data_IF_697557219933
#
_entry.id   IF_697557219933
#
_cell.length_a   1.000
_cell.length_b   1.000
_cell.length_c   1.000
_cell.angle_alpha   90.00
_cell.angle_beta   90.00
_cell.angle_gamma   90.00
#
_symmetry.space_group_name_H-M   'P 1'
#
loop_
_entity.id
_entity.type
_entity.pdbx_description
1 polymer ?
#
# COMPACT_ATOMS: atom_id res chain seq x y z
N UNK A 1 -23.89 -40.44 18.03
CA UNK A 1 -23.60 -39.71 18.79
C UNK A 1 -21.67 -39.62 18.21
N UNK A 2 -21.60 -38.78 16.92
CA UNK A 2 -20.18 -38.88 16.13
C UNK A 2 -19.69 -37.61 16.72
N UNK A 3 -18.70 -38.22 17.88
CA UNK A 3 -17.60 -37.25 18.42
C UNK A 3 -16.77 -36.66 17.41
N UNK A 4 -17.01 -34.98 16.76
CA UNK A 4 -16.01 -34.47 15.72
C UNK A 4 -14.90 -34.99 16.86
N UNK A 5 -13.78 -35.13 15.85
CA UNK A 5 -12.54 -35.36 16.30
C UNK A 5 -11.72 -33.41 16.22
N UNK A 6 -11.22 -33.01 16.58
CA UNK A 6 -10.48 -31.54 16.85
C UNK A 6 -9.09 -32.30 16.52
N UNK A 7 -9.26 -31.38 15.53
CA UNK A 7 -7.66 -31.27 14.94
C UNK A 7 -7.19 -29.81 15.37
N UNK A 8 -6.42 -30.05 15.99
CA UNK A 8 -5.90 -28.75 16.26
C UNK A 8 -5.45 -27.89 15.24
N UNK A 9 -5.93 -26.95 14.14
CA UNK A 9 -5.74 -26.53 12.90
C UNK A 9 -4.04 -25.55 13.55
N UNK A 10 -3.06 -26.30 13.02
CA UNK A 10 -1.48 -25.58 12.56
C UNK A 10 -2.08 -24.31 12.56
N UNK A 11 -2.15 -23.11 13.43
CA UNK A 11 -1.78 -22.02 13.46
C UNK A 11 -0.83 -21.49 12.48
N UNK A 12 -0.80 -21.49 11.10
CA UNK A 12 0.29 -20.91 10.32
C UNK A 12 0.08 -19.61 10.58
N UNK A 13 0.98 -19.21 11.90
CA UNK A 13 1.64 -18.05 11.89
C UNK A 13 1.47 -16.87 10.57
N UNK A 14 0.80 -16.32 10.10
CA UNK A 14 0.90 -15.25 8.51
C UNK A 14 1.82 -14.47 9.29
N UNK A 15 2.92 -14.47 9.01
CA UNK A 15 4.24 -13.73 9.49
C UNK A 15 4.06 -12.82 8.31
N UNK A 16 3.83 -11.53 8.63
CA UNK A 16 3.86 -10.38 8.03
C UNK A 16 5.45 -10.27 7.85
N UNK A 17 5.87 -10.10 6.07
CA UNK A 17 7.19 -10.19 5.83
C UNK A 17 8.06 -8.64 6.50
N UNK A 18 8.87 -8.94 6.89
CA UNK A 18 9.76 -7.96 7.27
C UNK A 18 10.19 -6.61 6.69
N UNK A 19 10.53 -5.55 7.27
CA UNK A 19 10.88 -4.38 6.53
C UNK A 19 12.18 -4.76 5.43
N UNK A 20 13.11 -5.51 5.39
CA UNK A 20 14.38 -5.76 5.37
C UNK A 20 13.99 -6.85 4.05
N UNK A 21 12.96 -7.76 4.02
CA UNK A 21 12.10 -8.98 3.21
C UNK A 21 11.72 -8.14 1.72
N UNK A 22 10.61 -7.01 2.69
CA UNK A 22 9.97 -6.13 1.17
C UNK A 22 10.85 -5.16 0.41
N UNK A 23 11.92 -4.83 1.21
CA UNK A 23 12.75 -3.57 0.49
C UNK A 23 13.87 -4.74 -0.76
N UNK A 24 14.14 -6.15 -0.22
CA UNK A 24 14.82 -6.62 -1.22
C UNK A 24 13.61 -7.32 -1.95
N UNK A 25 12.35 -7.40 -1.76
CA UNK A 25 11.61 -8.01 -2.95
C UNK A 25 11.42 -6.58 -4.01
N UNK A 26 11.18 -5.91 -3.49
CA UNK A 26 11.04 -4.23 -4.19
C UNK A 26 12.40 -4.07 -4.95
N UNK A 27 13.78 -3.94 -4.64
CA UNK A 27 15.33 -4.45 -5.41
C UNK A 27 15.23 -4.98 -6.20
N UNK A 28 15.08 -6.34 -5.99
CA UNK A 28 15.30 -7.57 -7.18
C UNK A 28 14.09 -7.67 -8.38
N UNK A 29 12.52 -6.31 -7.91
CA UNK A 29 12.00 -6.23 -8.84
C UNK A 29 12.43 -5.13 -10.03
N UNK A 30 13.02 -5.57 -11.03
CA UNK A 30 13.92 -4.70 -11.82
C UNK A 30 12.85 -3.92 -12.81
N UNK A 31 11.46 -4.32 -13.48
CA UNK A 31 10.84 -3.96 -14.29
C UNK A 31 10.19 -2.64 -13.50
N UNK A 32 10.35 -1.45 -14.21
CA UNK A 32 9.79 -0.15 -13.32
C UNK A 32 8.38 -0.24 -12.82
N UNK A 33 7.53 -0.49 -13.68
CA UNK A 33 5.84 -1.09 -13.43
C UNK A 33 5.88 -1.72 -12.35
N UNK A 34 6.48 -2.49 -12.06
CA UNK A 34 6.20 -3.97 -11.51
C UNK A 34 6.63 -3.09 -9.84
N UNK A 35 7.91 -2.42 -10.05
CA UNK A 35 8.42 -1.81 -8.79
C UNK A 35 7.52 -1.25 -8.05
N UNK A 36 7.27 0.12 -9.31
CA UNK A 36 6.05 1.20 -8.74
C UNK A 36 5.09 0.39 -8.15
N UNK A 37 4.38 -0.63 -8.28
CA UNK A 37 3.41 -0.92 -7.65
C UNK A 37 3.37 -1.70 -6.42
N UNK A 38 4.35 -2.30 -6.22
CA UNK A 38 4.91 -2.73 -4.74
C UNK A 38 5.23 -1.93 -4.21
N UNK A 39 5.78 -0.86 -4.64
CA UNK A 39 6.13 0.84 -3.18
C UNK A 39 4.91 1.36 -2.74
N UNK A 40 3.78 1.56 -3.83
CA UNK A 40 2.73 2.20 -3.62
C UNK A 40 1.49 1.12 -2.79
N UNK A 41 2.17 -0.04 -2.73
CA UNK A 41 1.17 -1.07 -1.75
C UNK A 41 1.57 -1.29 -0.43
N UNK A 42 3.22 -1.74 -0.15
CA UNK A 42 3.88 -1.38 0.48
C UNK A 42 4.33 0.05 1.36
N UNK A 43 4.10 1.16 0.82
CA UNK A 43 4.51 2.20 1.34
C UNK A 43 3.98 3.02 1.38
N UNK A 44 2.74 2.97 0.60
CA UNK A 44 1.64 3.70 0.83
C UNK A 44 0.50 3.18 1.32
N UNK A 45 0.51 1.92 1.88
CA UNK A 45 -0.34 1.12 2.26
C UNK A 45 -1.38 1.09 1.04
N UNK A 46 -1.39 1.12 -0.53
CA UNK A 46 -2.57 1.18 -1.50
C UNK A 46 -3.25 -0.30 -1.70
N UNK A 47 -4.48 -0.27 -1.48
CA UNK A 47 -5.05 -1.57 -2.25
C UNK A 47 -4.46 -1.84 -3.95
N UNK A 48 -4.41 -2.92 -4.09
CA UNK A 48 -3.88 -3.47 -5.44
C UNK A 48 -5.14 -2.81 -6.51
N UNK A 49 -6.45 -2.59 -5.77
CA UNK A 49 -7.28 -2.29 -6.93
C UNK A 49 -7.44 -0.92 -6.72
N UNK A 50 -7.10 0.04 -6.46
CA UNK A 50 -6.83 1.33 -6.11
C UNK A 50 -5.64 1.95 -6.87
N UNK A 51 -4.76 1.07 -6.77
CA UNK A 51 -3.54 1.02 -7.77
C UNK A 51 -3.94 0.89 -9.43
N UNK A 52 -4.70 -0.06 -9.47
CA UNK A 52 -4.93 -0.32 -10.50
C UNK A 52 -5.79 0.53 -11.42
N UNK A 53 -6.24 1.53 -10.24
CA UNK A 53 -7.62 2.56 -10.87
C UNK A 53 -6.64 4.08 -10.75
N UNK A 54 -5.56 4.13 -10.70
CA UNK A 54 -5.19 5.23 -10.53
C UNK A 54 -4.65 5.76 -11.88
N UNK A 55 -4.92 7.18 -11.86
CA UNK A 55 -5.10 7.54 -13.61
C UNK A 55 -3.89 8.90 -13.16
N UNK A 56 -3.40 9.33 -14.51
CA UNK A 56 -2.49 10.19 -14.03
C UNK A 56 -2.82 11.68 -13.33
N UNK A 57 -3.90 11.98 -14.04
CA UNK A 57 -4.55 13.33 -13.35
C UNK A 57 -5.16 12.88 -11.28
N UNK A 58 -4.59 12.15 -11.01
CA UNK A 58 -4.74 11.86 -9.77
C UNK A 58 -2.93 11.78 -8.64
N UNK A 59 -2.51 12.12 -9.49
CA UNK A 59 -1.14 12.55 -9.31
C UNK A 59 -0.57 13.97 -8.94
N UNK A 60 -0.36 14.23 -7.87
CA UNK A 60 0.02 15.77 -7.05
C UNK A 60 1.12 15.54 -6.21
N UNK A 61 2.63 15.29 -6.81
CA UNK A 61 3.20 15.11 -6.12
C UNK A 61 3.18 14.24 -5.02
N UNK A 62 3.48 14.71 -3.84
CA UNK A 62 3.04 13.02 -2.62
C UNK A 62 1.71 12.57 -2.62
N UNK A 63 1.05 13.21 -3.22
CA UNK A 63 -0.42 13.24 -2.89
C UNK A 63 -1.13 12.57 -4.29
N UNK A 64 -1.58 11.37 -3.89
CA UNK A 64 -2.70 10.36 -4.55
C UNK A 64 -3.65 10.33 -4.39
N UNK A 65 -4.92 10.78 -5.17
CA UNK A 65 -5.99 11.19 -5.05
C UNK A 65 -7.16 9.69 -5.56
N UNK A 66 -8.14 9.15 -4.74
CA UNK A 66 -8.24 7.71 -4.62
C UNK A 66 -9.86 8.43 -4.92
N UNK A 67 -10.68 8.06 -5.90
CA UNK A 67 -11.87 8.11 -6.20
C UNK A 67 -12.56 6.75 -5.94
N UNK A 68 -13.79 7.34 -5.60
CA UNK A 68 -14.83 6.16 -5.00
C UNK A 68 -14.22 4.88 -4.06
N UNK A 69 -13.35 5.36 -2.86
CA UNK A 69 -12.78 4.30 -2.05
C UNK A 69 -14.08 3.22 -1.28
N UNK A 70 -13.33 2.37 -1.15
CA UNK A 70 -14.25 1.19 -0.26
C UNK A 70 -14.42 1.49 0.94
N UNK A 71 -14.36 2.89 1.88
CA UNK A 71 -14.68 3.23 2.46
C UNK A 71 -16.32 4.37 2.75
N UNK A 72 -16.79 3.93 1.54
CA UNK A 72 -17.87 5.18 1.24
C UNK A 72 -17.92 6.67 1.51
N UNK A 73 -16.48 7.19 1.13
CA UNK A 73 -16.38 8.50 1.04
C UNK A 73 -16.07 8.72 -0.23
N UNK A 74 -16.31 10.37 -0.46
CA UNK A 74 -16.40 10.49 -2.07
C UNK A 74 -14.89 10.59 -2.70
N UNK A 75 -14.35 11.13 -1.74
CA UNK A 75 -12.26 10.75 -2.03
C UNK A 75 -12.02 10.57 -0.44
N UNK A 76 -10.76 10.11 -1.24
CA UNK A 76 -9.56 10.10 -0.06
C UNK A 76 -7.52 9.82 -1.08
N UNK A 77 -7.16 10.28 0.66
CA UNK A 77 -5.90 10.60 -0.15
C UNK A 77 -4.68 9.91 0.35
N UNK A 78 -3.64 9.42 -0.93
CA UNK A 78 -2.48 8.90 0.02
C UNK A 78 -1.79 9.76 -0.16
N UNK A 79 -0.41 9.58 0.89
CA UNK A 79 0.93 10.26 0.98
C UNK A 79 1.80 8.92 0.58
N UNK A 80 2.83 9.91 -0.41
CA UNK A 80 3.80 9.20 -0.70
C UNK A 80 5.30 9.08 -0.51
N UNK A 81 6.19 8.34 -0.13
CA UNK A 81 7.63 9.53 0.02
C UNK A 81 7.92 9.87 -1.34
N UNK A 82 8.81 11.02 -1.22
CA UNK A 82 9.40 12.17 -2.00
C UNK A 82 10.00 11.16 -3.55
N UNK A 83 10.43 10.54 -2.46
CA UNK A 83 11.80 9.43 -3.83
C UNK A 83 10.67 8.98 -4.87
N UNK A 84 9.37 8.17 -4.26
CA UNK A 84 8.25 7.48 -5.31
C UNK A 84 7.47 8.38 -5.66
N UNK A 85 7.19 9.37 -5.30
CA UNK A 85 6.53 10.53 -6.05
C UNK A 85 7.21 10.70 -7.89
N UNK A 86 8.69 11.12 -7.03
CA UNK A 86 9.78 11.44 -8.26
C UNK A 86 9.75 10.36 -9.15
N UNK A 87 9.65 9.39 -8.88
CA UNK A 87 10.05 7.77 -9.98
C UNK A 87 8.58 7.77 -10.66
N UNK A 88 7.20 7.83 -9.88
CA UNK A 88 6.30 7.67 -10.57
C UNK A 88 5.92 8.84 -11.30
N UNK A 89 6.35 10.09 -11.40
CA UNK A 89 6.67 11.34 -11.96
C UNK A 89 6.88 11.30 -13.28
N UNK A 90 8.59 10.63 -13.12
CA UNK A 90 9.35 9.95 -14.18
C UNK A 90 8.76 9.13 -15.00
N UNK A 91 7.90 8.10 -14.52
CA UNK A 91 7.32 6.81 -15.36
C UNK A 91 6.14 7.24 -16.28
N UNK A 92 5.28 8.26 -15.62
CA UNK A 92 4.45 9.33 -16.11
C UNK A 92 4.85 9.42 -17.87
N UNK A 93 5.85 10.52 -17.48
CA UNK A 93 6.63 11.38 -18.63
C UNK A 93 6.96 10.15 -19.58
N UNK A 94 7.71 9.06 -19.29
CA UNK A 94 8.14 7.99 -19.88
C UNK A 94 7.04 7.12 -20.97
N UNK A 95 5.94 7.23 -20.35
CA UNK A 95 5.02 6.47 -20.81
C UNK A 95 4.01 7.65 -21.78
N UNK A 96 3.87 8.91 -21.75
CA UNK A 96 3.43 9.52 -22.20
C UNK A 96 1.83 9.79 -21.57
N UNK A 97 2.08 9.46 -20.54
CA UNK A 97 0.36 8.74 -19.74
C UNK A 97 -0.27 10.21 -19.34
N UNK A 98 -1.33 11.01 -19.31
CA UNK A 98 -2.08 12.17 -19.39
C UNK A 98 -3.63 12.07 -18.93
N UNK A 99 -4.10 12.88 -18.51
CA UNK A 99 -5.75 13.16 -18.14
C UNK A 99 -5.80 11.93 -17.16
N UNK A 100 -7.14 11.01 -17.61
CA UNK A 100 -8.14 9.93 -17.49
C UNK A 100 -6.81 8.51 -17.16
N UNK A 101 -5.93 8.73 -18.41
CA UNK A 101 -5.00 7.04 -18.78
C UNK A 101 -4.55 6.48 -17.13
N UNK A 102 -4.68 5.32 -16.89
CA UNK A 102 -4.23 4.26 -16.12
C UNK A 102 -3.17 4.25 -16.18
N UNK A 103 -2.91 4.49 -15.35
CA UNK A 103 -0.95 4.72 -14.91
C UNK A 103 -0.89 3.27 -15.11
N UNK A 104 -1.21 2.12 -14.26
CA UNK A 104 -0.93 0.66 -14.83
C UNK A 104 -2.02 -0.16 -15.36
N UNK A 105 -1.98 -0.08 -16.92
CA UNK A 105 -3.00 -0.83 -17.53
C UNK A 105 -3.28 -2.35 -17.74
N UNK A 106 -3.42 -3.21 -16.40
CA UNK A 106 -3.46 -4.46 -16.17
C UNK A 106 -4.17 -5.21 -15.86
N UNK A 107 -4.65 -6.32 -15.74
CA UNK A 107 -5.98 -6.92 -15.12
C UNK A 107 -5.52 -7.00 -13.73
N UNK A 108 -6.82 -7.09 -12.89
CA UNK A 108 -6.28 -7.65 -11.40
C UNK A 108 -5.75 -9.30 -11.20
N UNK A 109 -5.53 -9.76 -11.97
CA UNK A 109 -4.79 -11.15 -12.17
C UNK A 109 -3.86 -11.46 -12.40
N UNK A 110 -3.85 -10.15 -13.59
CA UNK A 110 -1.92 -10.04 -13.85
C UNK A 110 -0.94 -9.68 -12.52
N UNK A 111 -1.69 -8.13 -11.80
CA UNK A 111 -1.30 -7.50 -10.92
C UNK A 111 -1.18 -8.59 -9.46
N UNK A 112 -2.03 -9.52 -8.96
CA UNK A 112 -1.69 -10.81 -9.08
C UNK A 112 -0.54 -11.74 -8.92
N UNK A 113 -0.08 -11.99 -9.81
CA UNK A 113 0.61 -13.04 -10.44
C UNK A 113 2.11 -12.34 -10.49
N UNK A 114 2.20 -10.88 -10.54
CA UNK A 114 3.29 -10.17 -10.68
C UNK A 114 3.84 -9.91 -9.20
N UNK A 115 2.92 -9.67 -8.12
CA UNK A 115 3.02 -9.71 -6.80
C UNK A 115 3.76 -11.57 -6.11
N UNK A 116 3.25 -12.47 -6.59
CA UNK A 116 3.23 -13.34 -6.37
C UNK A 116 4.98 -13.79 -6.56
N UNK A 117 5.14 -13.31 -8.04
CA UNK A 117 6.56 -13.29 -8.74
C UNK A 117 7.61 -12.91 -8.21
N UNK A 118 6.89 -11.61 -7.49
CA UNK A 118 7.57 -10.67 -6.75
C UNK A 118 8.21 -11.41 -5.68
N UNK A 119 7.57 -11.81 -4.70
CA UNK A 119 7.86 -12.41 -3.31
C UNK A 119 8.74 -13.67 -3.76
N UNK A 120 8.60 -14.80 -4.78
CA UNK A 120 8.92 -15.93 -4.95
C UNK A 120 10.79 -15.43 -5.42
N UNK A 121 11.26 -14.28 -5.98
CA UNK A 121 12.74 -13.95 -6.11
C UNK A 121 13.19 -13.92 -4.77
N UNK A 122 12.69 -13.96 -3.53
CA UNK A 122 13.46 -14.66 -2.27
C UNK A 122 12.42 -15.56 -1.35
N UNK A 123 12.06 -16.68 -2.21
CA UNK A 123 11.35 -17.34 -1.63
C UNK A 123 10.27 -17.06 -0.84
N UNK A 124 9.07 -15.78 -0.62
CA UNK A 124 8.43 -15.62 0.01
C UNK A 124 6.95 -15.53 -0.77
N UNK A 125 5.90 -16.33 -0.24
CA UNK A 125 4.25 -16.10 -0.40
C UNK A 125 3.78 -14.77 -0.46
N UNK A 126 4.11 -14.25 -1.36
CA UNK A 126 3.47 -13.03 -1.51
C UNK A 126 2.12 -12.54 -1.75
N UNK A 127 1.42 -11.97 -1.54
CA UNK A 127 -0.01 -11.64 -1.97
C UNK A 127 -0.11 -9.67 -1.83
N UNK A 128 -1.09 -9.13 -2.77
CA UNK A 128 -1.09 -7.69 -2.78
C UNK A 128 -1.71 -7.22 -1.22
N UNK A 129 -2.19 -7.92 -0.36
CA UNK A 129 -3.15 -7.44 0.60
C UNK A 129 -1.89 -7.82 2.27
N UNK A 130 -0.81 -8.84 1.78
CA UNK A 130 0.57 -8.71 2.71
C UNK A 130 0.94 -7.21 2.84
N UNK A 131 1.04 -6.77 1.40
CA UNK A 131 2.45 -5.34 1.07
C UNK A 131 1.33 -4.19 2.16
N UNK A 132 0.00 -4.31 1.74
CA UNK A 132 -0.77 -3.35 2.64
C UNK A 132 -0.77 -3.22 4.15
N UNK A 133 -0.63 -4.68 4.65
CA UNK A 133 -0.65 -5.14 6.08
C UNK A 133 0.85 -4.46 6.48
N UNK A 134 1.64 -5.34 5.72
CA UNK A 134 3.19 -4.90 5.84
C UNK A 134 3.31 -3.19 6.00
N UNK A 135 2.83 -2.48 5.50
CA UNK A 135 2.78 -1.13 5.82
C UNK A 135 2.33 -0.70 6.79
N UNK A 136 0.89 -1.04 7.62
CA UNK A 136 0.39 -1.03 9.05
C UNK A 136 0.98 -1.74 10.04
N UNK A 137 1.84 -2.45 10.03
CA UNK A 137 2.69 -3.59 10.89
C UNK A 137 4.05 -2.44 11.37
N UNK A 138 4.48 -2.23 10.30
CA UNK A 138 5.87 -1.70 10.25
C UNK A 138 5.86 -0.01 10.55
N UNK A 139 4.60 0.57 10.40
CA UNK A 139 4.27 2.19 10.86
C UNK A 139 4.47 1.73 12.33
N UNK A 140 3.33 0.69 12.98
CA UNK A 140 2.97 0.46 13.94
C UNK A 140 4.09 -0.01 15.17
N UNK A 141 4.83 -0.37 14.36
CA UNK A 141 6.24 -1.11 15.06
C UNK A 141 7.18 0.22 15.27
N UNK A 142 6.97 0.78 14.49
CA UNK A 142 8.24 2.17 14.08
C UNK A 142 7.98 3.25 15.41
N UNK A 143 6.49 3.46 15.87
CA UNK A 143 5.78 3.61 17.13
C UNK A 143 5.08 5.06 16.34
N UNK A 144 4.33 5.10 15.05
CA UNK A 144 3.74 5.65 14.31
C UNK A 144 2.22 5.88 15.54
N UNK A 145 1.62 6.99 15.67
CA UNK A 145 0.05 6.48 16.63
C UNK A 145 -0.52 6.01 15.66
N UNK A 146 -1.60 5.07 16.81
CA UNK A 146 -2.65 4.08 16.00
C UNK A 146 -3.40 5.05 14.93
N UNK A 147 -3.85 6.44 15.59
CA UNK A 147 -4.62 7.33 14.66
C UNK A 147 -3.83 7.46 13.61
N UNK A 148 -2.59 7.69 12.94
CA UNK A 148 -1.85 8.14 11.67
C UNK A 148 -1.57 6.69 11.32
N UNK A 149 -1.80 5.78 11.90
CA UNK A 149 -1.93 3.94 11.10
C UNK A 149 -3.11 3.43 9.86
N UNK A 150 -4.34 4.13 11.07
CA UNK A 150 -5.38 4.05 10.73
C UNK A 150 -5.93 4.45 9.73
N UNK A 151 -5.66 6.39 9.89
CA UNK A 151 -6.23 7.41 8.91
C UNK A 151 -5.53 7.35 8.01
N UNK A 152 -4.45 7.75 8.23
CA UNK A 152 -3.19 8.09 6.77
C UNK A 152 -3.37 6.96 6.02
N UNK A 153 -2.14 5.77 6.47
CA UNK A 153 -2.21 4.08 6.01
C UNK A 153 -3.28 3.33 5.34
N UNK A 154 -4.33 3.09 6.37
CA UNK A 154 -5.32 1.98 6.09
C UNK A 154 -6.50 2.52 6.19
N UNK A 155 -6.84 4.03 5.76
CA UNK A 155 -7.81 4.56 5.44
C UNK A 155 -9.11 4.32 5.88
N UNK A 156 -9.34 3.68 6.83
CA UNK A 156 -10.58 3.29 7.89
C UNK A 156 -11.75 3.76 8.20
N UNK A 157 -12.89 3.71 7.61
CA UNK A 157 -13.97 4.28 7.34
C UNK A 157 -14.48 4.16 9.12
N UNK A 158 -14.19 3.70 9.68
CA UNK A 158 -14.37 3.26 11.15
C UNK A 158 -13.94 3.63 12.32
N UNK A 159 -14.20 4.20 13.50
CA UNK A 159 -13.37 5.05 14.19
C UNK A 159 -13.72 4.65 15.61
N UNK A 160 -13.92 3.79 15.85
CA UNK A 160 -14.81 3.44 17.38
C UNK A 160 -13.49 3.80 18.77
N UNK A 161 -11.90 3.78 18.04
CA UNK A 161 -10.79 3.82 18.68
C UNK A 161 -10.39 5.16 18.84
N UNK A 162 -10.73 6.27 17.64
CA UNK A 162 -9.70 7.41 17.05
C UNK A 162 -11.23 8.63 17.36
N UNK A 163 -11.50 8.31 17.83
CA UNK A 163 -12.61 9.86 18.42
C UNK A 163 -11.95 11.07 19.64
N UNK A 164 -10.49 10.34 20.00
CA UNK A 164 -9.73 11.15 20.92
C UNK A 164 -8.75 11.96 20.28
N UNK A 165 -8.79 11.99 18.82
CA UNK A 165 -7.61 13.10 18.05
C UNK A 165 -9.06 13.75 17.10
N UNK A 166 -10.06 14.14 17.22
CA UNK A 166 -10.79 14.76 16.16
C UNK A 166 -9.97 16.44 16.43
N UNK A 167 -9.02 16.52 15.85
CA UNK A 167 -7.93 17.38 15.25
C UNK A 167 -7.54 17.17 14.00
N UNK A 168 -8.12 17.30 13.12
CA UNK A 168 -7.45 17.15 11.56
C UNK A 168 -6.06 17.15 11.49
N UNK A 169 -5.20 15.63 11.05
CA UNK A 169 -3.93 15.41 10.66
C UNK A 169 -4.08 16.60 9.20
N UNK A 170 -2.84 17.30 9.26
CA UNK A 170 -2.76 18.27 8.02
C UNK A 170 -1.84 17.14 6.99
N UNK A 171 -2.00 17.72 5.86
CA UNK A 171 -1.07 17.00 4.93
C UNK A 171 -0.02 16.89 5.04
N UNK A 172 0.94 17.90 5.43
CA UNK A 172 2.39 18.39 6.18
C UNK A 172 2.58 17.07 7.16
N UNK A 173 1.96 16.95 8.39
CA UNK A 173 1.78 15.72 9.17
C UNK A 173 2.43 14.59 8.78
N UNK A 174 1.17 14.34 7.73
CA UNK A 174 0.69 12.98 7.02
C UNK A 174 2.31 12.89 6.16
N UNK A 175 2.53 13.45 5.13
CA UNK A 175 3.69 13.59 4.54
C UNK A 175 4.98 13.49 5.59
N UNK A 176 5.14 14.25 6.63
CA UNK A 176 6.26 13.89 7.33
C UNK A 176 6.01 12.34 8.27
N UNK A 177 5.19 11.88 8.44
CA UNK A 177 5.10 10.85 9.07
C UNK A 177 5.41 9.56 8.19
N UNK A 178 5.00 10.03 6.35
CA UNK A 178 5.50 9.00 5.70
C UNK A 178 6.93 8.85 5.09
N UNK A 179 7.56 9.83 5.04
CA UNK A 179 9.09 10.73 4.92
C UNK A 179 9.81 9.54 6.21
N UNK A 180 9.65 9.87 7.11
CA UNK A 180 9.86 9.57 8.40
C UNK A 180 10.20 7.88 8.88
N UNK A 181 8.86 7.55 7.97
CA UNK A 181 8.84 6.09 7.76
C UNK A 181 9.72 5.23 6.67
N UNK A 182 9.79 5.77 5.43
CA UNK A 182 10.22 5.60 4.36
C UNK A 182 11.15 6.69 3.17
N UNK A 183 11.71 7.79 3.69
CA UNK A 183 12.30 8.23 3.17
C UNK A 183 13.95 8.19 2.89
#
# INVERSE_FOLDING_TARGET
MLKKLFRPGKLAQWQIPEKETIDEIIFRTTKARNRLMLELMARGGMRVGEVLKLAAMDVDDQKLSIKNPKSGKSAEVVFIPKRLADRLKDYLKARGAEGTQRIFPITYTAARVMVKKAGALVGVHLRPHDLRRHAATYASRSGVPVEIVSKVILRHANLSTTQRYLGKVSDVEAVRWIENLYG
#
